data_IF_719740236717
#
_entry.id   IF_719740236717
#
_cell.length_a   1.000
_cell.length_b   1.000
_cell.length_c   1.000
_cell.angle_alpha   90.00
_cell.angle_beta   90.00
_cell.angle_gamma   90.00
#
_symmetry.space_group_name_H-M   'P 1'
#
loop_
_entity.id
_entity.type
_entity.pdbx_description
1 polymer ?
#
# COMPACT_ATOMS: atom_id res chain seq x y z
N UNK A 1 37.43 13.15 16.64
CA UNK A 1 36.78 13.55 15.88
C UNK A 1 35.66 12.31 15.37
N UNK A 2 34.65 12.14 15.85
CA UNK A 2 33.79 11.29 15.70
C UNK A 2 33.06 11.38 14.45
N UNK A 3 33.01 10.33 13.37
CA UNK A 3 32.62 10.00 12.17
C UNK A 3 31.53 9.99 12.24
N UNK A 4 30.45 10.94 12.04
CA UNK A 4 28.98 10.98 12.05
C UNK A 4 28.48 9.73 11.38
N UNK A 5 28.36 8.88 11.66
CA UNK A 5 27.78 7.18 10.58
C UNK A 5 26.65 8.29 9.82
N UNK A 6 26.63 7.95 8.32
CA UNK A 6 25.77 8.12 7.89
C UNK A 6 24.31 7.36 8.42
N UNK A 7 23.07 8.14 7.91
CA UNK A 7 22.14 7.47 8.48
C UNK A 7 21.65 6.04 7.73
N UNK A 8 20.92 5.32 8.21
CA UNK A 8 20.58 4.05 8.22
C UNK A 8 19.33 4.16 6.95
N UNK A 9 19.36 3.49 5.50
CA UNK A 9 18.22 3.74 4.63
C UNK A 9 17.03 3.81 5.47
N UNK A 10 17.08 2.59 5.92
CA UNK A 10 15.34 3.04 6.31
C UNK A 10 14.86 4.16 7.30
N UNK A 11 15.90 4.87 8.00
CA UNK A 11 15.97 6.00 8.69
C UNK A 11 15.35 7.10 7.50
N UNK A 12 16.04 7.09 6.91
CA UNK A 12 16.17 8.28 5.46
C UNK A 12 14.52 8.31 5.22
N UNK A 13 14.21 6.74 4.85
CA UNK A 13 12.74 6.88 4.36
C UNK A 13 11.73 7.13 5.26
N UNK A 14 11.70 6.28 6.06
CA UNK A 14 11.09 6.55 7.30
C UNK A 14 10.70 8.60 7.49
N UNK A 15 12.25 8.84 7.63
CA UNK A 15 12.31 10.82 7.87
C UNK A 15 11.20 11.19 6.91
N UNK A 16 11.66 10.71 5.44
CA UNK A 16 11.03 11.35 4.57
C UNK A 16 9.62 11.55 4.41
N UNK A 17 9.16 9.85 4.62
CA UNK A 17 7.78 10.09 4.54
C UNK A 17 7.08 10.55 5.66
N UNK A 18 7.60 10.62 6.92
CA UNK A 18 6.70 12.25 8.46
C UNK A 18 6.77 13.45 7.48
N UNK A 19 8.26 13.64 7.08
CA UNK A 19 8.12 14.60 6.68
C UNK A 19 7.00 15.10 5.64
N UNK A 20 7.07 14.53 4.26
CA UNK A 20 5.89 14.89 3.67
C UNK A 20 4.52 14.60 4.01
N UNK A 21 4.15 13.35 5.20
CA UNK A 21 2.92 13.87 5.72
C UNK A 21 2.90 14.82 6.75
N UNK A 22 3.46 15.38 7.22
CA UNK A 22 3.59 16.42 7.70
C UNK A 22 3.23 18.09 7.09
N UNK A 23 3.55 17.94 5.57
CA UNK A 23 3.48 18.84 4.83
C UNK A 23 1.94 18.75 4.24
N UNK A 24 1.44 17.46 3.72
CA UNK A 24 0.40 16.86 3.18
C UNK A 24 -1.11 17.65 4.25
N UNK A 25 -0.83 17.36 5.81
CA UNK A 25 -1.54 17.74 6.86
C UNK A 25 -1.31 19.60 6.86
N UNK A 26 -0.45 19.65 6.92
CA UNK A 26 -0.22 21.49 7.00
C UNK A 26 -0.90 22.30 6.14
N UNK A 27 -1.21 21.66 4.28
CA UNK A 27 -1.80 22.00 3.12
C UNK A 27 -3.17 21.61 3.57
N UNK A 28 -3.61 20.58 4.49
CA UNK A 28 -4.75 20.39 4.44
C UNK A 28 -5.30 19.38 3.77
N UNK A 29 -4.39 18.64 2.84
CA UNK A 29 -5.08 17.64 1.80
C UNK A 29 -5.25 16.17 2.25
N UNK A 30 -4.99 16.20 3.29
CA UNK A 30 -5.06 15.00 4.38
C UNK A 30 -5.18 15.26 6.08
N UNK A 31 -5.96 14.68 6.69
CA UNK A 31 -6.16 15.04 7.86
C UNK A 31 -4.93 14.16 8.52
N UNK A 32 -4.67 12.55 7.96
CA UNK A 32 -3.87 11.79 9.28
C UNK A 32 -3.46 10.60 7.64
N UNK A 33 -2.82 10.12 8.17
CA UNK A 33 -1.53 9.07 7.30
C UNK A 33 -2.80 7.82 6.17
N UNK A 34 -3.57 7.36 7.36
CA UNK A 34 -5.01 6.78 6.73
C UNK A 34 -5.43 7.12 5.30
N UNK A 35 -5.58 8.55 5.56
CA UNK A 35 -6.40 9.08 4.61
C UNK A 35 -5.27 9.65 3.24
N UNK A 36 -4.21 9.69 3.07
CA UNK A 36 -3.58 9.19 1.80
C UNK A 36 -3.83 8.29 1.03
N UNK A 37 -3.87 7.03 1.68
CA UNK A 37 -4.80 6.01 0.71
C UNK A 37 -5.85 5.82 0.05
N UNK A 38 -6.47 6.93 0.57
CA UNK A 38 -7.85 6.99 -0.13
C UNK A 38 -7.81 8.33 -1.40
N UNK A 39 -6.54 7.94 -2.12
CA UNK A 39 -6.49 8.09 -3.38
C UNK A 39 -5.28 9.71 -3.55
N UNK A 40 -4.56 9.99 -2.27
CA UNK A 40 -3.32 10.57 -3.05
C UNK A 40 -2.24 9.64 -2.71
N UNK A 41 -1.88 8.40 -2.96
CA UNK A 41 -0.79 7.36 -2.66
C UNK A 41 0.41 7.56 -3.59
N UNK A 42 -0.14 7.38 -4.82
CA UNK A 42 0.44 8.41 -5.66
C UNK A 42 1.54 9.35 -5.88
N UNK A 43 0.63 10.62 -5.99
CA UNK A 43 1.18 11.77 -5.47
C UNK A 43 2.11 11.95 -4.13
N UNK A 44 1.49 10.88 -3.08
CA UNK A 44 2.40 11.05 -2.10
C UNK A 44 3.73 10.08 -2.38
N UNK A 45 3.65 8.83 -2.73
CA UNK A 45 4.79 8.28 -3.03
C UNK A 45 6.19 8.91 -3.76
N UNK A 46 5.57 9.67 -4.45
CA UNK A 46 6.35 10.47 -5.92
C UNK A 46 6.97 11.45 -4.78
N UNK A 47 6.40 12.43 -4.16
CA UNK A 47 6.57 13.58 -3.33
C UNK A 47 7.60 12.87 -2.08
N UNK A 48 7.64 11.99 -1.84
CA UNK A 48 8.67 11.38 -0.92
C UNK A 48 9.98 10.62 -1.60
N UNK A 49 9.35 10.20 -2.93
CA UNK A 49 10.95 9.78 -3.56
C UNK A 49 11.45 11.14 -4.13
N UNK A 50 10.76 12.29 -4.48
CA UNK A 50 11.22 13.70 -4.70
C UNK A 50 12.42 14.09 -3.50
N UNK A 51 11.67 13.91 -2.27
CA UNK A 51 12.35 14.40 -1.48
C UNK A 51 13.87 13.61 -0.56
N UNK A 52 13.54 12.26 -1.37
CA UNK A 52 15.05 11.64 -0.80
C UNK A 52 15.82 11.88 -2.16
N UNK A 53 15.47 12.05 -3.59
CA UNK A 53 16.03 12.49 -4.09
C UNK A 53 17.11 14.13 -4.05
N UNK A 54 16.49 15.03 -3.33
CA UNK A 54 17.18 15.99 -2.97
C UNK A 54 17.79 15.85 -2.05
N UNK A 55 17.83 15.26 -0.89
CA UNK A 55 19.02 15.02 0.23
C UNK A 55 19.78 13.90 -0.03
N UNK A 56 19.59 12.40 -1.08
CA UNK A 56 20.35 11.29 -0.74
C UNK A 56 19.89 10.85 -2.63
N UNK A 57 20.32 11.19 -3.21
CA UNK A 57 20.26 11.21 -4.64
C UNK A 57 20.86 9.93 -5.06
N UNK A 58 21.81 9.07 -5.05
CA UNK A 58 22.18 8.04 -4.65
C UNK A 58 21.15 7.00 -4.33
N UNK A 59 20.51 6.92 -3.49
CA UNK A 59 19.33 6.61 -2.64
C UNK A 59 18.24 5.97 -3.40
N UNK A 60 17.55 7.11 -4.20
CA UNK A 60 16.27 7.40 -4.30
C UNK A 60 16.55 6.46 -5.79
N UNK A 61 17.46 6.05 -6.40
CA UNK A 61 17.35 5.10 -7.53
C UNK A 61 17.52 3.52 -7.39
N UNK A 62 17.44 3.64 -5.71
CA UNK A 62 17.90 2.32 -5.22
C UNK A 62 16.01 1.98 -4.59
N UNK A 63 14.99 2.75 -4.90
CA UNK A 63 14.03 3.25 -4.36
C UNK A 63 13.07 2.28 -5.62
N UNK A 64 12.21 0.99 -5.33
CA UNK A 64 10.89 1.35 -6.24
C UNK A 64 9.92 1.89 -6.31
N UNK A 65 8.88 1.72 -6.97
CA UNK A 65 7.62 2.19 -6.74
C UNK A 65 7.02 0.42 -7.02
N UNK A 66 5.72 0.31 -5.96
CA UNK A 66 4.59 -0.63 -6.06
C UNK A 66 3.44 -0.20 -6.18
N UNK A 67 2.90 -1.06 -7.32
CA UNK A 67 1.66 -0.32 -7.67
C UNK A 67 0.89 -1.96 -7.76
N UNK A 68 -0.03 -2.14 -7.17
CA UNK A 68 -1.49 -3.19 -6.94
C UNK A 68 -1.44 -3.93 -8.45
N UNK A 69 -1.48 -3.43 -9.26
CA UNK A 69 -1.59 -3.57 -10.77
C UNK A 69 -1.10 -4.94 -11.26
N UNK A 70 0.68 -4.97 -10.56
CA UNK A 70 1.61 -6.23 -10.15
C UNK A 70 1.27 -7.43 -10.34
N UNK A 71 0.21 -7.34 -8.93
CA UNK A 71 -0.24 -8.82 -8.63
C UNK A 71 -2.07 -9.04 -8.80
N UNK A 72 -2.61 -8.10 -9.37
CA UNK A 72 -3.76 -8.03 -9.63
C UNK A 72 -4.19 -8.66 -10.95
N UNK A 73 -5.32 -9.59 -11.05
CA UNK A 73 -5.50 -10.02 -12.35
C UNK A 73 -6.97 -9.57 -13.06
N UNK A 74 -7.14 -9.23 -13.61
CA UNK A 74 -7.92 -8.51 -14.69
C UNK A 74 -9.30 -9.26 -15.45
N UNK A 75 -10.64 -8.71 -14.86
CA UNK A 75 -11.98 -9.39 -14.92
C UNK A 75 -12.31 -9.38 -16.23
N UNK A 76 -12.24 -10.18 -16.82
CA UNK A 76 -13.15 -10.02 -18.22
C UNK A 76 -12.19 -9.51 -19.14
N UNK A 77 -12.86 -9.08 -20.47
CA UNK A 77 -12.43 -8.64 -21.51
C UNK A 77 -11.93 -7.51 -21.41
N UNK A 78 -11.05 -7.06 -20.95
CA UNK A 78 -10.49 -5.75 -21.05
C UNK A 78 -10.96 -4.02 -20.89
N UNK A 79 -12.00 -4.12 -20.52
CA UNK A 79 -12.91 -2.74 -20.53
C UNK A 79 -13.51 -2.32 -19.37
N UNK A 80 -13.52 -3.85 -17.92
CA UNK A 80 -14.12 -3.22 -16.29
C UNK A 80 -12.75 -3.07 -15.74
N UNK A 81 -12.77 -1.69 -15.39
CA UNK A 81 -11.97 -1.97 -13.80
C UNK A 81 -11.82 -2.64 -12.70
N UNK A 82 -12.07 -3.70 -12.80
CA UNK A 82 -12.10 -4.40 -12.04
C UNK A 82 -10.87 -5.71 -12.12
N UNK A 83 -10.37 -5.57 -10.91
CA UNK A 83 -9.45 -6.92 -10.71
C UNK A 83 -9.74 -7.67 -9.53
N UNK A 84 -9.16 -8.76 -9.50
CA UNK A 84 -9.15 -9.72 -8.94
C UNK A 84 -7.81 -9.78 -8.03
N UNK A 85 -7.37 -9.62 -6.66
CA UNK A 85 -6.12 -10.43 -6.27
C UNK A 85 -5.84 -11.60 -6.69
N UNK A 86 -3.98 -11.86 -7.32
CA UNK A 86 -3.62 -13.10 -7.55
C UNK A 86 -3.41 -13.83 -6.48
N UNK A 87 -4.36 -14.70 -5.73
CA UNK A 87 -4.94 -15.69 -4.41
C UNK A 87 -3.50 -16.32 -4.50
N UNK A 88 -3.43 -17.38 -5.98
CA UNK A 88 -2.27 -18.08 -5.76
C UNK A 88 -0.87 -18.32 -6.06
N UNK A 89 -1.14 -16.34 -6.76
CA UNK A 89 0.44 -16.52 -6.72
C UNK A 89 1.27 -15.72 -4.96
N UNK A 90 -0.40 -15.36 -4.77
CA UNK A 90 0.28 -14.38 -3.36
C UNK A 90 0.59 -15.92 -2.45
N UNK A 91 -0.19 -16.91 -2.21
CA UNK A 91 0.10 -17.88 -1.88
C UNK A 91 1.31 -18.62 -2.11
N UNK A 92 1.82 -18.74 -2.98
CA UNK A 92 2.96 -19.15 -3.10
C UNK A 92 4.60 -18.55 -3.38
N UNK A 93 3.91 -17.29 -2.91
CA UNK A 93 5.23 -16.46 -2.05
C UNK A 93 5.62 -16.36 -0.14
N UNK A 94 4.18 -17.26 -0.18
CA UNK A 94 3.91 -17.17 1.27
C UNK A 94 3.20 -15.76 1.91
N UNK A 95 2.66 -14.82 1.19
CA UNK A 95 1.92 -13.88 1.38
C UNK A 95 1.02 -14.19 2.68
N UNK A 96 0.91 -13.05 3.80
CA UNK A 96 0.56 -13.01 5.00
C UNK A 96 -0.91 -13.03 4.95
N UNK A 97 -1.48 -13.96 3.99
CA UNK A 97 -3.25 -14.14 3.50
C UNK A 97 -4.01 -14.71 5.00
N UNK A 98 -5.54 -14.21 5.11
CA UNK A 98 -6.10 -15.04 6.07
C UNK A 98 -6.19 -15.83 5.29
N UNK A 99 -6.80 -17.51 6.62
CA UNK A 99 -6.84 -18.52 6.18
C UNK A 99 -8.37 -18.64 5.05
N UNK A 100 -9.25 -17.56 5.36
CA UNK A 100 -10.46 -17.74 4.43
C UNK A 100 -10.35 -16.82 3.42
N UNK A 101 -9.47 -16.07 2.56
CA UNK A 101 -9.25 -15.72 1.63
C UNK A 101 -9.87 -16.59 0.39
N UNK A 102 -9.93 -17.82 0.23
CA UNK A 102 -10.39 -19.29 -0.84
C UNK A 102 -11.45 -18.54 -1.62
N UNK A 103 -12.40 -17.32 -1.23
CA UNK A 103 -13.55 -16.89 -2.15
C UNK A 103 -13.16 -15.68 -2.74
N UNK A 104 -13.84 -15.83 -4.34
CA UNK A 104 -13.89 -14.88 -5.54
C UNK A 104 -14.17 -13.67 -4.90
N UNK A 105 -15.33 -13.40 -3.84
CA UNK A 105 -15.53 -12.33 -3.83
C UNK A 105 -14.78 -11.43 -2.65
N UNK A 106 -13.65 -12.37 -1.73
CA UNK A 106 -12.73 -11.83 -1.31
C UNK A 106 -11.72 -10.89 -2.09
N UNK A 107 -11.20 -11.72 -2.77
CA UNK A 107 -10.35 -11.41 -3.79
C UNK A 107 -10.65 -10.05 -4.92
N UNK A 108 -11.87 -9.86 -4.95
CA UNK A 108 -12.50 -8.66 -5.72
C UNK A 108 -12.24 -7.75 -4.48
N UNK A 109 -12.87 -7.69 -3.27
CA UNK A 109 -12.52 -6.29 -2.62
C UNK A 109 -10.79 -5.74 -2.81
N UNK A 110 -10.13 -7.00 -2.18
CA UNK A 110 -8.76 -6.44 -2.13
C UNK A 110 -8.30 -6.16 -3.72
N UNK A 111 -8.79 -6.58 -4.89
CA UNK A 111 -8.86 -6.31 -6.03
C UNK A 111 -8.53 -4.86 -6.18
N UNK A 112 -9.71 -4.59 -5.54
CA UNK A 112 -10.43 -3.15 -6.05
C UNK A 112 -9.61 -1.77 -4.81
N UNK A 113 -8.78 -2.36 -4.36
CA UNK A 113 -8.12 -1.52 -3.08
C UNK A 113 -6.52 -1.14 -3.73
N UNK A 114 -6.70 -0.45 -5.39
CA UNK A 114 -5.31 0.20 -5.42
C UNK A 114 -4.20 0.97 -4.63
N UNK A 115 -3.35 1.02 -4.50
CA UNK A 115 -2.42 1.45 -3.52
C UNK A 115 -1.05 1.61 -4.72
N UNK A 116 -0.32 2.78 -4.13
CA UNK A 116 0.98 3.21 -4.92
C UNK A 116 1.77 3.15 -3.60
N UNK A 117 3.15 2.50 -3.29
CA UNK A 117 3.63 2.73 -2.21
C UNK A 117 5.16 2.58 -2.64
N UNK A 118 6.52 2.55 -1.84
CA UNK A 118 7.72 2.36 -2.04
C UNK A 118 8.57 1.05 -1.41
N UNK A 119 9.30 0.46 -2.26
CA UNK A 119 9.96 -0.72 -2.09
C UNK A 119 11.79 -0.21 -1.98
N UNK A 120 12.32 -0.82 -1.19
CA UNK A 120 13.53 -0.81 -0.94
C UNK A 120 14.29 -2.31 0.02
N UNK A 121 15.37 -2.58 -0.40
CA UNK A 121 15.88 -3.93 0.25
C UNK A 121 14.90 -5.02 0.96
N UNK A 122 13.41 -4.98 -0.23
CA UNK A 122 12.31 -6.33 0.48
C UNK A 122 11.67 -5.98 1.21
N UNK A 123 11.43 -4.29 2.00
CA UNK A 123 10.48 -3.81 2.42
C UNK A 123 10.07 -2.75 2.04
N UNK A 124 8.44 -2.64 2.15
CA UNK A 124 7.79 -1.91 1.60
C UNK A 124 7.07 -1.13 2.64
N UNK A 125 6.89 0.22 2.11
CA UNK A 125 6.89 1.71 3.14
C UNK A 125 5.61 2.70 2.50
N UNK A 126 4.70 3.27 3.21
CA UNK A 126 3.99 4.38 2.94
C UNK A 126 3.53 4.82 3.81
N UNK A 127 2.51 6.38 4.06
CA UNK A 127 2.50 6.68 5.36
C UNK A 127 1.84 6.30 6.55
N UNK A 128 1.26 5.14 6.24
CA UNK A 128 1.13 4.22 7.16
C UNK A 128 1.82 3.66 8.07
N UNK A 129 2.90 2.74 7.08
CA UNK A 129 4.42 2.43 7.47
C UNK A 129 5.54 3.09 7.13
N UNK A 130 5.78 4.16 7.88
CA UNK A 130 6.90 4.83 7.33
C UNK A 130 8.33 3.68 7.78
N UNK A 131 8.03 2.96 9.52
CA UNK A 131 9.51 1.89 9.48
C UNK A 131 9.36 0.89 8.75
N UNK A 132 8.46 0.65 7.13
CA UNK A 132 8.06 -0.60 6.70
C UNK A 132 7.82 -1.47 7.06
N UNK A 133 7.44 -2.33 5.79
CA UNK A 133 6.75 -3.87 6.31
C UNK A 133 7.40 -4.83 5.61
N UNK A 134 7.50 -5.77 6.23
CA UNK A 134 7.98 -6.84 5.59
C UNK A 134 7.26 -7.43 4.23
N UNK A 135 6.22 -7.31 4.29
CA UNK A 135 5.54 -7.74 2.98
C UNK A 135 3.91 -6.47 2.97
N UNK A 136 3.93 -6.36 1.94
CA UNK A 136 2.74 -4.90 1.57
C UNK A 136 1.50 -5.36 2.14
N UNK A 137 1.33 -6.47 2.24
CA UNK A 137 -0.39 -6.74 2.64
C UNK A 137 -0.21 -6.29 4.38
N UNK A 138 1.15 -6.76 5.26
CA UNK A 138 1.22 -6.23 6.95
C UNK A 138 0.94 -4.29 6.87
N UNK A 139 1.52 -3.51 6.17
CA UNK A 139 0.82 -2.19 5.76
C UNK A 139 -0.08 -2.08 6.33
N UNK A 140 -1.06 -0.85 7.21
CA UNK A 140 -1.95 -0.61 8.10
C UNK A 140 -3.11 -0.69 6.99
N UNK A 141 -2.87 -0.13 5.84
CA UNK A 141 -4.14 0.43 4.20
C UNK A 141 -4.29 -0.91 3.87
N UNK A 142 -3.65 -1.93 3.12
CA UNK A 142 -4.58 -3.38 2.95
C UNK A 142 -4.27 -4.09 4.28
N UNK A 143 -3.67 -4.28 5.75
CA UNK A 143 -4.46 -5.17 6.36
C UNK A 143 -5.74 -4.74 6.45
N UNK A 144 -6.11 -3.61 6.97
CA UNK A 144 -7.45 -2.59 7.15
C UNK A 144 -8.82 -2.90 5.90
N UNK A 145 -8.27 -3.03 4.59
CA UNK A 145 -9.03 -3.43 3.23
C UNK A 145 -8.81 -5.39 3.32
N UNK A 146 -8.44 -6.45 4.20
CA UNK A 146 -8.53 -7.46 4.16
C UNK A 146 -9.26 -7.72 5.02
N UNK A 147 -9.71 -7.12 6.39
CA UNK A 147 -10.02 -7.14 7.72
C UNK A 147 -11.44 -6.52 7.35
N UNK A 148 -12.04 -5.28 6.43
CA UNK A 148 -13.41 -5.15 5.84
C UNK A 148 -13.95 -6.02 5.07
N UNK A 149 -13.19 -6.73 4.01
CA UNK A 149 -13.61 -7.50 3.41
C UNK A 149 -13.87 -9.07 4.42
N UNK A 150 -13.04 -9.62 5.14
CA UNK A 150 -13.26 -10.31 6.18
C UNK A 150 -14.71 -10.27 6.93
N UNK A 151 -15.04 -8.96 7.30
CA UNK A 151 -16.26 -8.56 7.74
C UNK A 151 -17.28 -8.81 7.25
N UNK A 152 -17.55 -7.94 6.06
CA UNK A 152 -18.56 -7.88 5.03
C UNK A 152 -19.17 -9.17 4.87
N UNK A 153 -18.29 -10.75 4.69
CA UNK A 153 -18.49 -11.98 4.33
C UNK A 153 -19.36 -12.80 5.16
N UNK A 154 -18.76 -11.88 6.83
CA UNK A 154 -19.66 -12.66 7.70
C UNK A 154 -21.14 -12.02 8.11
N UNK A 155 -21.57 -10.84 7.22
CA UNK A 155 -23.04 -10.25 6.85
C UNK A 155 -23.78 -11.11 6.31
N UNK A 156 -25.23 -11.12 6.70
CA UNK A 156 -26.16 -12.00 5.92
C UNK A 156 -26.62 -10.86 5.10
N UNK A 157 -26.64 -10.94 3.61
CA UNK A 157 -26.90 -10.05 2.79
C UNK A 157 -28.52 -9.67 3.23
N UNK A 158 -28.61 -8.50 3.10
CA UNK A 158 -30.42 -8.74 3.30
C UNK A 158 -30.71 -8.13 1.64
N UNK A 159 -31.25 -9.89 1.19
CA UNK A 159 -31.44 -9.57 -0.23
C UNK A 159 -32.60 -8.27 -0.40
N UNK A 160 -32.11 -7.48 -0.64
CA UNK A 160 -33.26 -6.61 -1.46
C UNK A 160 -34.19 -6.96 -2.42
N UNK A 161 -35.47 -6.57 -1.88
CA UNK A 161 -36.77 -7.27 -2.78
C UNK A 161 -36.59 -6.62 -4.17
N UNK A 162 -36.64 -7.26 -4.73
CA UNK A 162 -36.90 -6.67 -6.25
C UNK A 162 -38.54 -6.60 -5.84
N UNK A 163 -38.55 -5.07 -6.32
CA UNK A 163 -40.39 -5.56 -6.84
C UNK A 163 -40.62 -5.04 -8.15
#
# INVERSE_FOLDING_TARGET
MDSAQSPAPADVIAGAIRYQLDAFIAEGDVTCADEVGDGLCEEFAYAVLDRIHETHPEMSKLIAIGETDAWWLPVGDSSCEVFYADIPRLRAENAPLPCELDDERLAHIIGSATHTWLIHDGRHYDATAPEGADHFLLMPFFANQLAKAVQLRGEPQAHAKAD
#
